data_IF_794401410958
#
_entry.id   IF_794401410958
#
_cell.length_a   1.000
_cell.length_b   1.000
_cell.length_c   1.000
_cell.angle_alpha   90.00
_cell.angle_beta   90.00
_cell.angle_gamma   90.00
#
_symmetry.space_group_name_H-M   'P 1'
#
loop_
_entity.id
_entity.type
_entity.pdbx_description
1 polymer ?
#
# COMPACT_ATOMS: atom_id res chain seq x y z
N UNK A 1 -12.98 -6.98 6.77
CA UNK A 1 -12.76 -5.56 6.33
C UNK A 1 -11.63 -5.42 4.74
N UNK A 2 -10.85 -6.98 4.42
CA UNK A 2 -10.63 -6.79 3.70
C UNK A 2 -11.57 -7.57 2.25
N UNK A 3 -11.53 -7.11 1.28
CA UNK A 3 -12.30 -7.86 -0.24
C UNK A 3 -11.88 -9.29 -0.66
N UNK A 4 -11.94 -10.03 -0.74
CA UNK A 4 -11.45 -11.63 -1.07
C UNK A 4 -9.97 -11.30 -1.94
N UNK A 5 -10.33 -10.72 -3.03
CA UNK A 5 -9.02 -9.92 -3.90
C UNK A 5 -8.03 -9.18 -3.25
N UNK A 6 -7.87 -8.61 -2.27
CA UNK A 6 -7.08 -7.35 -1.60
C UNK A 6 -6.44 -8.57 -0.74
N UNK A 7 -7.02 -9.53 0.24
CA UNK A 7 -6.92 -10.28 1.00
C UNK A 7 -5.75 -11.69 0.26
N UNK A 8 -6.26 -12.19 -0.97
CA UNK A 8 -5.16 -12.92 -1.99
C UNK A 8 -4.35 -12.11 -2.06
N UNK A 9 -4.49 -11.15 -2.47
CA UNK A 9 -3.44 -10.14 -2.72
C UNK A 9 -2.16 -9.52 -1.99
N UNK A 10 -2.56 -9.37 -0.76
CA UNK A 10 -2.02 -9.34 0.32
C UNK A 10 -1.32 -10.53 0.90
N UNK A 11 -1.67 -11.88 0.78
CA UNK A 11 -1.27 -12.90 1.06
C UNK A 11 0.17 -13.39 0.08
N UNK A 12 -0.41 -12.69 -1.43
CA UNK A 12 0.33 -13.39 -2.19
C UNK A 12 1.47 -12.39 -2.08
N UNK A 13 2.20 -11.29 -1.76
CA UNK A 13 2.91 -10.02 -1.48
C UNK A 13 3.88 -10.86 -0.51
N UNK A 14 2.97 -11.26 0.74
CA UNK A 14 3.81 -12.06 1.82
C UNK A 14 4.34 -13.45 1.37
N UNK A 15 3.86 -14.12 0.66
CA UNK A 15 4.72 -15.39 0.86
C UNK A 15 5.59 -15.29 -0.65
N UNK A 16 5.72 -14.51 -1.44
CA UNK A 16 7.01 -14.24 -2.27
C UNK A 16 8.00 -12.97 -1.36
N UNK A 17 7.65 -12.66 -0.25
CA UNK A 17 8.62 -12.01 0.67
C UNK A 17 8.64 -10.21 0.10
N UNK A 18 7.74 -10.18 -0.74
CA UNK A 18 7.40 -8.19 -1.13
C UNK A 18 7.71 -7.25 0.41
N UNK A 19 8.47 -6.46 0.42
CA UNK A 19 8.64 -5.51 1.16
C UNK A 19 7.51 -3.83 0.39
N UNK A 20 6.41 -4.08 1.32
CA UNK A 20 5.69 -3.52 0.54
C UNK A 20 4.95 -2.40 2.26
N UNK A 21 3.90 -1.54 2.35
CA UNK A 21 3.34 -0.95 2.91
C UNK A 21 1.89 -0.63 2.43
N UNK A 22 0.96 -0.97 3.59
CA UNK A 22 -0.59 -0.74 2.74
C UNK A 22 -0.86 0.70 3.40
N UNK A 23 -0.61 1.84 2.72
CA UNK A 23 -1.14 3.08 2.68
C UNK A 23 -2.49 4.23 2.68
N UNK A 24 -2.62 4.82 2.22
CA UNK A 24 -3.93 5.39 1.68
C UNK A 24 -4.81 5.36 2.53
N UNK A 25 -6.28 4.91 1.78
CA UNK A 25 -7.14 4.96 2.62
C UNK A 25 -7.48 3.58 3.57
N UNK A 26 -7.39 2.29 3.36
CA UNK A 26 -7.07 1.49 4.51
C UNK A 26 -6.21 1.77 5.80
N UNK A 27 -5.06 2.55 5.56
CA UNK A 27 -4.31 2.71 6.32
C UNK A 27 -5.04 4.02 7.55
N UNK A 28 -5.85 5.16 7.50
CA UNK A 28 -6.18 5.61 7.93
C UNK A 28 -7.62 4.65 8.61
N UNK A 29 -8.23 4.18 7.84
CA UNK A 29 -8.79 3.07 8.61
C UNK A 29 -8.72 2.41 9.72
N UNK A 30 -7.41 1.75 9.94
CA UNK A 30 -6.96 1.05 11.07
C UNK A 30 -6.76 2.26 11.98
N UNK A 31 -6.31 3.48 11.85
CA UNK A 31 -5.88 4.24 13.04
C UNK A 31 -7.53 5.33 13.64
N UNK A 32 -8.61 4.31 13.54
CA UNK A 32 -9.97 4.79 14.07
C UNK A 32 -10.79 5.80 13.54
N UNK A 33 -10.49 5.72 12.61
CA UNK A 33 -11.21 6.49 11.23
C UNK A 33 -11.78 5.97 10.03
N UNK A 34 -13.20 5.06 9.94
CA UNK A 34 -13.58 4.61 9.58
C UNK A 34 -13.45 5.61 7.53
N UNK A 35 -13.38 5.10 6.78
CA UNK A 35 -12.65 6.03 5.22
C UNK A 35 -13.44 4.76 4.45
N UNK A 36 -14.21 5.06 3.76
CA UNK A 36 -14.53 4.35 2.73
C UNK A 36 -13.51 4.78 1.65
N UNK A 37 -13.57 3.40 1.15
CA UNK A 37 -12.01 3.62 -0.25
C UNK A 37 -12.98 2.42 -1.34
N UNK A 38 -11.94 2.71 -2.47
CA UNK A 38 -12.69 1.10 -3.51
C UNK A 38 -11.40 0.90 -3.98
N UNK A 39 -10.38 0.83 -3.52
CA UNK A 39 -8.96 0.93 -3.52
C UNK A 39 -8.21 0.76 -2.29
N UNK A 40 -7.38 -0.52 -3.02
CA UNK A 40 -5.62 -0.61 -1.75
C UNK A 40 -4.60 -0.21 -2.34
N UNK A 41 -4.21 0.95 -1.80
CA UNK A 41 -2.51 1.79 -2.04
C UNK A 41 -2.16 0.83 -1.40
N UNK A 42 -1.05 0.48 -1.97
CA UNK A 42 0.54 -0.55 -1.66
C UNK A 42 1.76 -0.08 -2.29
N UNK A 43 2.11 0.96 -1.20
CA UNK A 43 3.28 0.98 -1.59
C UNK A 43 4.90 0.18 -1.46
N UNK A 44 5.43 0.23 -2.80
CA UNK A 44 7.02 -1.37 -2.99
C UNK A 44 7.50 -0.35 -2.54
N UNK A 45 8.85 -1.01 -2.12
CA UNK A 45 10.27 -0.69 -2.14
C UNK A 45 10.96 -0.89 -3.44
N UNK A 46 11.36 0.29 -4.17
CA UNK A 46 11.97 0.14 -5.27
C UNK A 46 13.70 -0.59 -5.25
N UNK A 47 13.60 -1.80 -5.22
CA UNK A 47 14.98 -2.43 -5.36
C UNK A 47 14.97 -3.52 -6.09
N UNK A 48 15.94 -4.40 -6.83
CA UNK A 48 16.20 -5.02 -7.51
C UNK A 48 15.46 -6.19 -7.06
N UNK A 49 15.76 -6.88 -5.94
CA UNK A 49 15.40 -7.62 -5.23
C UNK A 49 13.70 -7.62 -5.00
N UNK A 50 12.90 -7.21 -4.39
CA UNK A 50 11.67 -6.85 -4.63
C UNK A 50 11.09 -6.51 -5.44
N UNK A 51 10.98 -5.96 -6.70
CA UNK A 51 10.75 -6.18 -7.74
C UNK A 51 10.90 -7.56 -8.59
N UNK A 52 11.43 -7.91 -8.26
CA UNK A 52 11.99 -9.32 -8.86
C UNK A 52 10.94 -10.31 -7.73
N UNK A 53 10.63 -10.12 -7.02
CA UNK A 53 9.71 -10.78 -5.34
C UNK A 53 7.75 -10.22 -5.72
N UNK A 54 8.21 -9.04 -6.31
CA UNK A 54 6.52 -8.58 -6.95
C UNK A 54 6.10 -9.55 -8.48
N UNK A 55 7.03 -9.65 -9.26
CA UNK A 55 6.78 -10.24 -10.45
C UNK A 55 6.27 -11.86 -9.94
N UNK A 56 7.18 -12.07 -8.92
CA UNK A 56 6.65 -13.25 -8.70
C UNK A 56 5.07 -13.88 -7.62
N UNK A 57 4.65 -12.63 -6.81
CA UNK A 57 3.69 -12.39 -6.42
C UNK A 57 2.65 -12.38 -7.22
N UNK A 58 2.53 -11.34 -8.72
CA UNK A 58 1.91 -10.91 -9.56
C UNK A 58 1.60 -12.28 -10.52
N UNK A 59 2.36 -13.18 -10.70
CA UNK A 59 2.05 -14.61 -11.16
C UNK A 59 1.22 -15.24 -10.12
N UNK A 60 1.60 -15.30 -9.14
CA UNK A 60 0.73 -16.21 -8.13
C UNK A 60 -0.67 -15.71 -8.03
N UNK A 61 -0.58 -14.32 -7.82
CA UNK A 61 -1.67 -13.94 -7.70
C UNK A 61 -2.65 -13.95 -9.27
N UNK A 62 -2.37 -14.19 -10.08
CA UNK A 62 -3.25 -14.52 -11.30
C UNK A 62 -3.02 -13.45 -12.13
N UNK A 63 -2.17 -12.28 -12.49
CA UNK A 63 -1.65 -10.86 -13.48
C UNK A 63 -0.45 -11.37 -13.87
N UNK A 64 0.38 -12.45 -14.06
CA UNK A 64 1.69 -12.57 -14.57
C UNK A 64 1.23 -12.83 -15.94
N UNK A 65 -0.03 -12.37 -17.19
CA UNK A 65 -0.39 -12.32 -18.86
C UNK A 65 0.16 -10.87 -18.54
N UNK A 66 0.26 -9.65 -17.16
CA UNK A 66 0.50 -8.26 -17.79
C UNK A 66 1.62 -8.41 -18.22
N UNK A 67 1.86 -7.34 -19.40
CA UNK A 67 3.37 -7.09 -20.00
C UNK A 67 4.19 -6.40 -19.25
N UNK A 68 4.07 -6.26 -17.65
CA UNK A 68 4.62 -5.84 -16.73
C UNK A 68 6.52 -6.59 -16.74
N UNK A 69 6.96 -5.22 -16.78
CA UNK A 69 8.66 -6.05 -16.20
C UNK A 69 9.48 -5.37 -15.03
N UNK A 70 10.46 -6.00 -14.28
CA UNK A 70 10.87 -5.72 -13.06
C UNK A 70 11.30 -4.00 -13.27
N UNK A 71 11.56 -3.37 -14.19
CA UNK A 71 12.17 -1.76 -14.76
C UNK A 71 10.56 -0.94 -13.93
N UNK A 72 9.52 -1.84 -14.25
CA UNK A 72 8.29 -0.99 -13.68
C UNK A 72 8.25 -0.82 -12.22
N UNK A 73 8.82 -1.30 -11.58
CA UNK A 73 9.02 -1.12 -10.28
C UNK A 73 10.13 -0.65 -9.82
N UNK A 74 11.06 -0.24 -10.36
CA UNK A 74 12.42 0.60 -10.18
C UNK A 74 12.44 1.91 -10.93
N UNK A 75 11.14 2.11 -11.54
CA UNK A 75 10.83 3.99 -12.04
C UNK A 75 10.08 4.32 -10.44
N UNK A 76 11.03 5.99 -10.66
CA UNK A 76 9.96 6.70 -9.23
C UNK A 76 8.42 6.91 -10.20
N UNK A 77 7.94 7.50 -8.94
CA UNK A 77 6.94 8.32 -9.56
C UNK A 77 5.75 7.93 -10.35
N UNK A 78 5.51 5.99 -10.30
CA UNK A 78 4.80 5.21 -10.97
C UNK A 78 3.70 5.03 -9.79
N UNK A 79 2.50 4.27 -10.49
CA UNK A 79 1.67 4.39 -9.91
C UNK A 79 1.13 3.15 -10.85
N UNK A 80 1.10 1.84 -10.51
CA UNK A 80 0.72 0.59 -11.52
C UNK A 80 -0.94 0.23 -10.66
N UNK A 81 -1.89 0.41 -11.60
CA UNK A 81 -2.80 -0.45 -11.25
C UNK A 81 -3.38 -1.34 -12.31
N UNK A 82 -3.85 -2.27 -10.83
CA UNK A 82 -4.73 -3.45 -11.02
C UNK A 82 -6.07 -3.81 -11.05
N UNK A 83 -6.73 -4.21 -11.79
CA UNK A 83 -7.93 -4.29 -11.87
C UNK A 83 -9.15 -2.84 -11.89
N UNK A 84 -9.98 -2.98 -11.43
CA UNK A 84 -10.85 -1.69 -11.33
C UNK A 84 -11.77 -1.59 -10.40
N UNK A 85 -12.13 -0.09 -10.13
CA UNK A 85 -13.39 -0.46 -8.80
C UNK A 85 -14.58 -1.31 -8.61
N UNK A 86 -14.87 -1.55 -7.31
CA UNK A 86 -14.54 -1.27 -6.27
C UNK A 86 -13.13 -1.97 -6.48
N UNK A 87 -12.39 -2.97 -6.62
CA UNK A 87 -11.64 -4.24 -6.37
C UNK A 87 -10.60 -3.77 -7.07
N UNK A 88 -9.99 -1.98 -7.39
CA UNK A 88 -8.57 -2.07 -7.66
C UNK A 88 -7.50 -1.60 -6.72
N UNK A 89 -6.54 -2.33 -7.07
CA UNK A 89 -5.28 -2.18 -6.58
C UNK A 89 -4.42 -1.11 -7.09
N UNK A 90 -3.90 -0.40 -6.56
CA UNK A 90 -2.82 0.86 -6.98
C UNK A 90 -1.78 0.23 -5.97
N UNK A 91 -0.46 0.43 -6.61
CA UNK A 91 0.95 -0.50 -6.45
C UNK A 91 1.84 1.26 -6.89
N UNK A 92 2.00 1.60 -5.66
CA UNK A 92 2.84 3.03 -5.54
C UNK A 92 4.24 3.00 -5.41
N UNK A 93 5.13 3.47 -6.42
CA UNK A 93 7.15 3.71 -6.19
C UNK A 93 7.13 4.82 -4.94
N UNK A 94 6.61 5.66 -5.21
CA UNK A 94 7.03 7.11 -4.71
C UNK A 94 5.80 7.74 -3.89
N UNK A 95 5.53 7.56 -2.57
CA UNK A 95 4.53 8.18 -1.89
C UNK A 95 5.23 9.99 -1.93
N UNK A 96 4.69 10.53 -1.56
CA UNK A 96 5.16 12.12 -1.27
C UNK A 96 5.38 12.09 0.11
N UNK A 97 6.68 12.78 0.87
CA UNK A 97 7.12 13.03 1.95
C UNK A 97 7.77 12.06 2.64
N UNK A 98 7.63 10.90 2.79
CA UNK A 98 7.83 9.87 3.19
C UNK A 98 9.08 9.20 3.00
N UNK A 99 10.32 8.17 3.92
CA UNK A 99 11.01 7.39 3.22
C UNK A 99 10.80 5.84 3.24
N UNK A 100 10.83 4.96 2.56
CA UNK A 100 10.58 3.60 2.17
C UNK A 100 11.10 2.66 3.64
N UNK A 101 12.44 3.31 3.91
CA UNK A 101 13.31 2.52 4.78
C UNK A 101 12.92 2.75 6.10
N UNK A 102 12.91 3.72 6.73
CA UNK A 102 12.11 4.33 7.68
C UNK A 102 10.54 3.91 8.02
N UNK A 103 9.95 3.86 7.06
CA UNK A 103 8.43 3.93 7.25
C UNK A 103 8.56 2.32 7.64
N UNK A 104 9.38 1.59 6.96
CA UNK A 104 9.06 -0.17 6.75
C UNK A 104 9.61 -0.44 7.77
N UNK A 105 10.75 -0.08 8.33
CA UNK A 105 11.41 0.09 10.11
C UNK A 105 10.44 0.01 11.36
N UNK A 106 9.09 1.10 11.02
CA UNK A 106 8.62 1.75 11.91
C UNK A 106 6.94 1.42 11.99
N UNK A 107 6.61 0.36 10.55
CA UNK A 107 5.38 -0.51 10.35
C UNK A 107 4.99 -0.56 11.62
N UNK A 108 3.26 -1.03 11.29
CA UNK A 108 2.27 -1.53 11.82
C UNK A 108 2.10 -3.18 11.44
N UNK A 109 2.72 -3.86 11.98
CA UNK A 109 1.84 -5.51 11.35
C UNK A 109 0.85 -5.73 12.02
N UNK A 110 -0.30 -5.79 11.32
CA UNK A 110 -1.43 -6.05 11.85
C UNK A 110 -2.27 -7.35 11.49
N UNK A 111 -2.70 -8.13 11.98
CA UNK A 111 -3.53 -9.43 11.22
C UNK A 111 -5.23 -8.89 11.04
N UNK A 112 -5.43 -8.43 9.66
CA UNK A 112 -7.07 -8.42 9.40
C UNK A 112 -7.11 -9.57 8.31
N UNK A 113 -8.64 -9.99 8.81
CA UNK A 113 -9.07 -11.46 7.85
C UNK A 113 -8.43 -12.70 7.79
N UNK A 114 -7.23 -12.45 8.83
CA UNK A 114 -6.79 -14.34 8.93
C UNK A 114 -5.49 -13.68 7.96
N UNK A 115 -4.91 -12.33 7.35
CA UNK A 115 -3.75 -12.09 7.04
C UNK A 115 -2.92 -11.32 7.24
N UNK A 116 -1.53 -11.37 7.59
CA UNK A 116 -0.71 -9.73 8.49
C UNK A 116 -0.42 -9.45 7.32
N UNK A 117 -0.70 -8.00 7.51
CA UNK A 117 -0.82 -6.71 6.67
C UNK A 117 0.13 -5.36 7.01
N UNK A 118 1.18 -5.52 6.54
CA UNK A 118 2.18 -4.29 6.62
C UNK A 118 1.42 -3.02 6.55
N UNK A 119 1.25 -1.95 7.47
CA UNK A 119 0.74 -0.79 7.56
C UNK A 119 1.71 0.22 7.80
N UNK A 120 1.96 1.81 7.41
CA UNK A 120 2.54 2.40 7.27
C UNK A 120 1.83 2.77 9.09
N UNK A 121 2.99 3.20 9.81
CA UNK A 121 2.38 3.72 10.89
C UNK A 121 1.67 5.17 10.84
N UNK A 122 1.21 5.28 12.17
CA UNK A 122 0.33 6.39 12.03
C UNK A 122 1.20 7.68 12.05
N UNK A 123 2.56 8.03 12.44
CA UNK A 123 2.59 9.30 12.03
C UNK A 123 3.64 9.56 11.06
N UNK A 124 4.30 8.42 10.52
CA UNK A 124 4.48 8.75 8.88
C UNK A 124 3.36 8.70 7.78
N UNK A 125 2.34 8.64 8.29
CA UNK A 125 0.66 8.81 7.48
C UNK A 125 0.44 10.09 7.65
N UNK A 126 0.50 10.65 8.59
CA UNK A 126 0.40 12.10 8.62
C UNK A 126 1.31 12.99 8.16
N UNK A 127 2.37 12.78 7.91
CA UNK A 127 3.31 13.46 7.34
C UNK A 127 3.14 12.79 5.81
N UNK A 128 2.76 11.91 5.37
CA UNK A 128 2.69 11.39 3.89
C UNK A 128 1.07 12.33 3.58
N UNK A 129 0.12 12.46 4.00
CA UNK A 129 -1.31 13.28 4.24
C UNK A 129 -0.63 14.43 4.10
N UNK A 130 0.15 14.83 4.41
CA UNK A 130 0.37 16.52 4.86
C UNK A 130 0.91 17.12 3.53
N UNK A 131 1.95 16.45 3.16
CA UNK A 131 2.92 15.92 1.97
C UNK A 131 2.39 16.19 0.65
N UNK A 132 1.06 15.15 0.35
CA UNK A 132 0.77 15.17 -0.73
C UNK A 132 -0.56 16.22 -1.27
N UNK A 133 -1.18 16.93 0.07
CA UNK A 133 -1.88 18.48 -0.02
C UNK A 133 -3.20 18.11 -1.18
N UNK A 134 -3.66 16.97 -1.13
CA UNK A 134 -4.75 16.81 -1.68
C UNK A 134 -5.97 16.79 -0.91
N UNK A 135 -7.17 17.59 -1.24
CA UNK A 135 -7.94 17.96 -0.56
C UNK A 135 -8.63 16.86 0.49
N UNK A 136 -8.50 15.26 -0.14
CA UNK A 136 -9.10 14.23 0.76
C UNK A 136 -7.84 13.95 1.69
N UNK A 137 -6.27 14.14 1.72
CA UNK A 137 -5.78 13.92 2.50
C UNK A 137 -5.59 14.42 3.67
N UNK A 138 -6.03 15.92 3.08
CA UNK A 138 -5.93 16.69 4.35
C UNK A 138 -7.31 16.95 5.27
N UNK A 139 -8.20 16.78 4.78
CA UNK A 139 -9.77 16.04 5.68
C UNK A 139 -9.08 15.10 6.02
N UNK A 140 -8.32 13.95 6.10
CA UNK A 140 -7.80 12.71 6.73
C UNK A 140 -6.86 13.05 7.92
N UNK A 141 -6.09 13.94 7.54
CA UNK A 141 -5.11 14.10 8.89
C UNK A 141 -5.63 14.93 9.47
N UNK A 142 -6.72 16.21 9.62
CA UNK A 142 -7.94 16.26 10.99
C UNK A 142 -8.24 15.60 11.44
N UNK A 143 -9.08 14.14 10.80
CA UNK A 143 -8.86 13.18 11.54
C UNK A 143 -8.37 12.48 12.31
N UNK A 144 -7.18 11.87 11.98
CA UNK A 144 -6.05 11.38 12.77
C UNK A 144 -5.49 12.16 13.32
N UNK A 145 -5.65 13.70 13.42
CA UNK A 145 -4.77 14.44 14.57
C UNK A 145 -6.24 14.98 15.45
N UNK A 146 -7.09 14.67 15.48
CA UNK A 146 -8.31 15.08 16.55
C UNK A 146 -8.43 13.81 17.27
N UNK A 147 -7.82 12.13 17.66
CA UNK A 147 -7.98 11.45 18.20
C UNK A 147 -7.16 11.27 19.37
N UNK A 148 -7.51 12.07 20.41
CA UNK A 148 -6.82 11.85 21.71
C UNK A 148 -7.85 10.73 22.30
#
# INVERSE_FOLDING_TARGET
>A
MLNQDFREFIQSLNDNQVRYLVVGGYAVAIYGHPRYTKDLDVWIEMTQENATNIMQALQQFGFGSLNLTVEDFLTSDQVIQLGYPPNRIDMITTPDGVDFATCFRTRSEIEVDGVMVNFIDLENLKRNKKASGRLQDLADLEKLESGD
#
